data_IF_331798062831
#
_entry.id   IF_331798062831
#
_cell.length_a   1.000
_cell.length_b   1.000
_cell.length_c   1.000
_cell.angle_alpha   90.00
_cell.angle_beta   90.00
_cell.angle_gamma   90.00
#
_symmetry.space_group_name_H-M   'P 1'
#
loop_
_entity.id
_entity.type
_entity.pdbx_description
1 polymer ?
#
# COMPACT_ATOMS: atom_id res chain seq x y z
N UNK A 1 20.78 7.30 -13.52
CA UNK A 1 20.43 7.39 -12.31
C UNK A 1 21.43 5.82 -11.79
N UNK A 2 21.22 5.58 -10.19
CA UNK A 2 21.81 4.58 -10.00
C UNK A 2 21.19 3.31 -10.35
N UNK A 3 22.37 2.07 -10.45
CA UNK A 3 21.64 0.93 -10.64
C UNK A 3 20.37 0.52 -9.68
N UNK A 4 20.90 0.97 -8.64
CA UNK A 4 19.48 0.46 -7.53
C UNK A 4 18.85 0.91 -7.65
N UNK A 5 17.95 2.56 -7.64
CA UNK A 5 17.49 3.28 -8.09
C UNK A 5 16.70 3.03 -9.88
N UNK A 6 17.29 2.41 -10.81
CA UNK A 6 16.87 1.52 -11.88
C UNK A 6 16.28 0.33 -11.67
N UNK A 7 16.82 -0.65 -10.84
CA UNK A 7 15.61 -1.48 -10.41
C UNK A 7 14.65 -1.46 -9.40
N UNK A 8 14.62 0.04 -8.93
CA UNK A 8 13.37 0.08 -7.91
C UNK A 8 12.54 0.55 -8.47
N UNK A 9 12.39 1.43 -9.37
CA UNK A 9 11.23 1.80 -10.53
C UNK A 9 10.68 0.85 -11.61
N UNK A 10 11.66 -0.07 -11.99
CA UNK A 10 11.57 -1.06 -12.47
C UNK A 10 10.42 -2.26 -11.86
N UNK A 11 10.52 -2.54 -11.08
CA UNK A 11 9.81 -3.43 -9.75
C UNK A 11 8.44 -2.60 -9.48
N UNK A 12 8.71 -1.23 -9.30
CA UNK A 12 7.37 -0.72 -9.11
C UNK A 12 6.30 -0.99 -10.87
N UNK A 13 7.34 -0.76 -11.58
CA UNK A 13 6.26 -0.48 -12.77
C UNK A 13 5.47 -1.53 -12.92
N UNK A 14 6.44 -2.76 -12.68
CA UNK A 14 5.92 -4.80 -12.78
C UNK A 14 4.70 -4.37 -11.98
N UNK A 15 4.16 -4.09 -10.99
CA UNK A 15 3.04 -4.20 -9.94
C UNK A 15 2.19 -3.12 -10.40
N UNK A 16 2.38 -2.53 -11.04
CA UNK A 16 1.63 -1.38 -11.96
C UNK A 16 0.08 -2.23 -12.76
N UNK A 17 -1.07 -1.37 -12.47
CA UNK A 17 -2.09 -1.83 -13.31
C UNK A 17 -1.93 -1.80 -14.77
N UNK A 18 -2.65 -2.62 -15.66
CA UNK A 18 -2.42 -2.39 -17.35
C UNK A 18 -2.37 -0.96 -17.86
N UNK A 19 -3.12 -0.15 -17.36
CA UNK A 19 -3.77 0.60 -17.59
C UNK A 19 -2.80 1.61 -17.89
N UNK A 20 -2.09 1.77 -16.61
CA UNK A 20 -0.74 2.60 -15.92
C UNK A 20 0.71 2.28 -16.87
N UNK A 21 0.51 0.86 -16.70
CA UNK A 21 1.67 0.31 -18.37
C UNK A 21 1.48 0.61 -19.30
N UNK A 22 0.62 0.79 -19.95
CA UNK A 22 0.10 1.30 -21.68
C UNK A 22 0.04 2.78 -21.70
N UNK A 23 -0.12 3.72 -20.27
CA UNK A 23 0.05 5.32 -20.17
C UNK A 23 1.66 5.51 -19.90
N UNK A 24 2.44 4.71 -19.60
CA UNK A 24 4.27 4.63 -19.07
C UNK A 24 4.63 4.51 -20.81
N UNK A 25 3.88 3.62 -21.98
CA UNK A 25 4.51 3.34 -22.89
C UNK A 25 4.39 4.25 -23.85
N UNK A 26 3.12 5.23 -24.00
CA UNK A 26 2.72 6.16 -24.40
C UNK A 26 3.58 7.54 -24.20
N UNK A 27 4.47 7.66 -22.95
CA UNK A 27 4.99 8.56 -22.30
C UNK A 27 6.61 7.82 -22.76
N UNK A 28 6.58 7.02 -22.67
CA UNK A 28 7.83 5.98 -23.18
C UNK A 28 8.28 6.74 -25.09
N UNK A 29 7.36 6.65 -25.91
CA UNK A 29 7.19 6.95 -27.32
C UNK A 29 7.38 7.86 -27.25
N UNK A 30 7.02 9.23 -26.91
CA UNK A 30 6.84 10.61 -26.43
C UNK A 30 7.99 11.14 -26.30
N UNK A 31 8.72 10.47 -25.48
CA UNK A 31 10.61 10.96 -24.88
C UNK A 31 11.39 10.41 -26.09
N UNK A 32 11.16 9.21 -26.36
CA UNK A 32 11.83 8.29 -27.41
C UNK A 32 12.42 9.47 -28.66
N UNK A 33 10.96 9.88 -28.81
CA UNK A 33 11.22 10.83 -30.41
C UNK A 33 12.20 11.99 -30.19
N UNK A 34 11.78 12.94 -28.54
CA UNK A 34 12.46 13.89 -28.09
C UNK A 34 14.29 13.77 -28.32
N UNK A 35 14.27 12.36 -27.96
CA UNK A 35 15.49 12.24 -27.27
C UNK A 35 16.19 11.75 -28.70
N UNK A 36 16.01 10.95 -29.60
CA UNK A 36 16.04 11.00 -30.78
C UNK A 36 15.99 12.12 -31.84
N UNK A 37 15.64 13.16 -31.69
CA UNK A 37 15.61 14.59 -31.97
C UNK A 37 17.18 15.05 -31.82
N UNK A 38 17.37 15.12 -30.17
CA UNK A 38 18.37 15.77 -29.81
C UNK A 38 19.62 15.04 -30.12
N UNK A 39 19.62 13.56 -30.49
CA UNK A 39 20.35 12.51 -30.97
C UNK A 39 21.25 12.81 -32.19
N UNK A 40 20.11 13.31 -33.39
CA UNK A 40 20.68 13.77 -34.33
C UNK A 40 21.46 14.68 -34.87
N UNK A 41 20.92 15.62 -33.69
CA UNK A 41 22.79 16.81 -33.47
C UNK A 41 23.87 16.18 -33.30
N UNK A 42 23.74 15.67 -32.55
CA UNK A 42 24.96 14.70 -32.01
C UNK A 42 26.23 14.24 -33.15
N UNK A 43 27.35 14.31 -33.26
CA UNK A 43 28.22 13.88 -33.91
C UNK A 43 28.22 12.47 -34.17
N UNK A 44 28.18 11.29 -35.10
CA UNK A 44 27.74 10.13 -35.35
C UNK A 44 28.56 9.25 -34.41
N UNK A 45 29.46 9.31 -33.97
CA UNK A 45 30.71 8.88 -32.85
C UNK A 45 30.01 8.61 -31.83
N UNK A 46 29.26 9.84 -31.47
CA UNK A 46 29.08 9.87 -30.04
C UNK A 46 27.25 9.61 -30.32
N UNK A 47 26.28 9.53 -31.31
CA UNK A 47 25.03 8.70 -31.06
C UNK A 47 24.95 7.64 -30.72
N UNK A 48 24.11 7.34 -29.96
CA UNK A 48 23.29 6.30 -29.07
C UNK A 48 22.74 5.67 -30.03
N UNK A 49 22.50 4.22 -29.63
CA UNK A 49 22.02 3.02 -30.59
C UNK A 49 20.40 3.43 -30.31
N UNK A 50 19.73 3.17 -31.34
CA UNK A 50 18.33 2.89 -31.05
C UNK A 50 17.82 2.12 -30.11
N UNK A 51 18.36 0.89 -29.41
CA UNK A 51 18.22 0.26 -28.31
C UNK A 51 18.50 0.87 -27.04
N UNK A 52 19.48 1.47 -26.72
CA UNK A 52 20.35 2.44 -26.02
C UNK A 52 19.37 3.40 -25.47
N UNK A 53 18.50 4.03 -26.40
CA UNK A 53 17.28 5.41 -26.59
C UNK A 53 16.11 4.98 -26.03
N UNK A 54 16.04 3.50 -26.33
CA UNK A 54 14.79 2.94 -26.34
C UNK A 54 14.83 2.33 -24.91
N UNK A 55 15.91 1.84 -24.25
CA UNK A 55 15.63 1.73 -22.64
C UNK A 55 15.93 2.82 -21.59
N UNK A 56 16.74 3.85 -22.51
CA UNK A 56 16.90 5.54 -21.86
C UNK A 56 15.03 5.67 -21.20
N UNK A 57 14.47 6.19 -22.80
CA UNK A 57 13.32 6.79 -22.68
C UNK A 57 12.09 5.67 -21.85
N UNK A 58 12.39 4.78 -21.85
CA UNK A 58 11.44 4.01 -20.63
C UNK A 58 12.03 3.77 -19.50
N UNK A 59 13.15 3.80 -18.56
CA UNK A 59 13.84 4.50 -17.91
C UNK A 59 12.98 5.77 -17.18
N UNK A 60 13.31 6.56 -17.99
CA UNK A 60 12.65 8.04 -17.79
C UNK A 60 11.30 8.28 -17.95
N UNK A 61 10.31 7.51 -18.81
CA UNK A 61 9.32 7.59 -18.71
C UNK A 61 8.52 6.73 -17.31
N UNK A 62 9.39 5.55 -16.60
CA UNK A 62 8.61 5.48 -15.59
C UNK A 62 9.13 6.21 -14.05
N UNK A 63 10.57 6.55 -14.78
CA UNK A 63 11.08 7.85 -13.54
C UNK A 63 10.06 9.01 -13.20
N UNK A 64 9.75 9.61 -14.22
CA UNK A 64 8.30 10.77 -14.24
C UNK A 64 7.35 10.22 -13.59
N UNK A 65 6.37 9.26 -14.10
CA UNK A 65 5.49 8.53 -13.69
C UNK A 65 5.43 8.52 -12.10
N UNK A 66 6.32 7.42 -11.98
CA UNK A 66 6.76 7.36 -10.49
C UNK A 66 7.15 8.19 -9.67
N UNK A 67 7.68 9.57 -9.95
CA UNK A 67 7.73 10.96 -9.24
C UNK A 67 6.09 11.40 -8.77
N UNK A 68 5.69 11.71 -9.87
CA UNK A 68 4.41 11.88 -9.96
C UNK A 68 3.26 11.16 -8.75
N UNK A 69 3.74 10.19 -8.49
CA UNK A 69 3.08 8.71 -7.50
C UNK A 69 3.48 9.05 -6.07
N UNK A 70 4.63 9.22 -6.05
CA UNK A 70 5.46 9.17 -4.54
C UNK A 70 5.14 10.51 -4.02
N UNK A 71 4.20 11.11 -3.67
CA UNK A 71 3.74 12.70 -2.98
C UNK A 71 3.97 12.51 -2.11
N UNK A 72 4.64 10.91 -0.96
CA UNK A 72 5.15 11.58 0.29
C UNK A 72 6.96 11.64 0.64
N UNK A 73 7.61 11.20 -1.07
CA UNK A 73 8.72 12.01 -0.71
C UNK A 73 9.62 13.50 -0.91
N UNK A 74 8.64 14.21 -1.65
CA UNK A 74 8.93 15.47 -1.35
C UNK A 74 8.30 16.23 -0.12
N UNK A 75 9.13 16.97 0.70
CA UNK A 75 8.67 17.53 1.88
C UNK A 75 7.32 18.86 0.66
N UNK A 76 6.18 18.57 0.63
CA UNK A 76 5.64 19.57 0.45
C UNK A 76 5.04 20.34 1.58
N UNK A 77 5.58 22.10 1.12
CA UNK A 77 5.90 23.08 2.21
C UNK A 77 4.19 23.54 2.42
N UNK A 78 3.69 23.00 1.31
CA UNK A 78 2.07 23.34 1.63
C UNK A 78 1.26 22.01 1.75
N UNK A 79 1.11 21.54 2.97
CA UNK A 79 0.48 20.26 3.35
C UNK A 79 -0.64 20.49 3.06
N UNK A 80 -1.46 20.31 1.88
CA UNK A 80 -3.00 20.42 1.08
C UNK A 80 -3.48 19.00 1.18
N UNK A 81 -3.69 18.79 2.81
CA UNK A 81 -4.46 17.26 3.16
C UNK A 81 -5.16 16.83 2.08
N UNK A 82 -6.05 17.59 1.34
CA UNK A 82 -7.16 17.30 0.38
C UNK A 82 -6.70 16.70 -0.79
N UNK A 83 -5.60 17.14 -1.35
CA UNK A 83 -5.11 16.70 -2.50
C UNK A 83 -4.48 15.45 -2.54
N UNK A 84 -3.22 15.03 -1.27
CA UNK A 84 -2.89 13.75 -0.94
C UNK A 84 -4.22 12.87 -1.18
N UNK A 85 -5.03 13.14 -0.08
CA UNK A 85 -6.44 12.16 0.09
C UNK A 85 -6.62 11.64 -1.32
N UNK A 86 -7.08 12.41 -2.60
CA UNK A 86 -7.56 12.93 -4.09
C UNK A 86 -6.58 11.86 -4.75
N UNK A 87 -5.41 11.89 -4.85
CA UNK A 87 -4.53 10.94 -5.40
C UNK A 87 -4.38 9.58 -5.08
N UNK A 88 -4.61 9.13 -3.35
CA UNK A 88 -5.08 8.09 -2.81
C UNK A 88 -6.17 6.96 -3.71
N UNK A 89 -7.17 7.92 -3.32
CA UNK A 89 -8.37 7.33 -3.50
C UNK A 89 -8.55 6.98 -5.04
N UNK A 90 -8.49 8.11 -6.10
CA UNK A 90 -7.75 7.70 -7.28
C UNK A 90 -6.38 6.43 -7.21
N UNK A 91 -5.86 6.37 -6.41
CA UNK A 91 -4.85 5.29 -6.88
C UNK A 91 -5.67 3.48 -6.29
N UNK A 92 -6.60 3.95 -5.31
CA UNK A 92 -7.54 2.79 -4.80
C UNK A 92 -8.41 2.64 -5.83
N UNK A 93 -9.23 3.58 -6.54
CA UNK A 93 -9.94 2.75 -7.82
C UNK A 93 -9.46 2.36 -8.82
N UNK A 94 -8.14 2.84 -9.08
CA UNK A 94 -7.35 2.39 -10.31
C UNK A 94 -6.82 1.06 -10.14
N UNK A 95 -6.17 0.74 -9.22
CA UNK A 95 -5.60 -0.90 -8.83
C UNK A 95 -6.63 -1.61 -8.54
N UNK A 96 -8.34 -1.55 -8.52
CA UNK A 96 -9.39 -1.69 -7.99
C UNK A 96 -8.90 -2.58 -6.38
N UNK A 97 -8.06 -1.86 -5.95
CA UNK A 97 -8.03 -2.71 -4.28
C UNK A 97 -9.25 -2.51 -4.02
N UNK A 98 -9.00 -3.64 -4.00
CA UNK A 98 -10.79 -4.44 -2.80
C UNK A 98 -10.40 -3.51 -1.74
N UNK A 99 -10.42 -2.49 -0.80
CA UNK A 99 -10.53 -2.23 0.52
C UNK A 99 -10.76 -3.17 1.23
N UNK A 100 -10.32 -4.20 1.77
CA UNK A 100 -10.23 -5.68 2.34
C UNK A 100 -10.69 -5.07 3.65
N UNK A 101 -11.89 -5.36 4.06
CA UNK A 101 -12.06 -4.76 5.47
C UNK A 101 -10.73 -4.79 6.18
N UNK A 102 -10.49 -3.76 7.42
CA UNK A 102 -9.62 -3.93 8.04
C UNK A 102 -9.63 -5.54 8.98
N UNK A 103 -8.91 -6.56 8.52
CA UNK A 103 -9.10 -7.56 9.18
C UNK A 103 -9.43 -7.31 10.37
N UNK A 104 -10.36 -7.98 10.89
CA UNK A 104 -10.69 -7.75 12.46
C UNK A 104 -9.50 -8.36 13.28
N UNK A 105 -9.41 -7.92 14.22
CA UNK A 105 -8.06 -8.28 15.49
C UNK A 105 -9.27 -9.52 15.95
N UNK A 106 -7.91 -10.24 15.96
CA UNK A 106 -7.94 -11.75 16.32
C UNK A 106 -8.84 -12.11 17.99
N UNK A 107 -7.95 -10.88 19.05
CA UNK A 107 -8.59 -10.90 20.29
C UNK A 107 -10.19 -10.45 20.28
N UNK A 108 -11.01 -9.64 19.47
CA UNK A 108 -12.17 -9.30 19.56
C UNK A 108 -13.05 -10.28 18.42
N UNK A 109 -12.51 -11.15 17.61
CA UNK A 109 -13.24 -12.36 17.03
C UNK A 109 -13.08 -13.51 18.34
N UNK A 110 -12.28 -13.79 19.18
CA UNK A 110 -12.27 -14.72 20.31
C UNK A 110 -13.01 -14.52 20.62
N UNK A 111 -13.49 -13.06 21.09
CA UNK A 111 -14.65 -12.30 22.23
C UNK A 111 -15.22 -12.64 21.32
N UNK A 112 -15.87 -12.12 20.59
CA UNK A 112 -17.31 -12.11 19.70
C UNK A 112 -17.82 -13.42 19.55
N UNK A 113 -16.73 -14.62 19.96
CA UNK A 113 -17.47 -15.85 19.22
C UNK A 113 -17.29 -16.83 20.70
N UNK A 114 -17.02 -16.29 22.07
CA UNK A 114 -17.07 -16.83 23.45
C UNK A 114 -18.38 -15.82 24.57
N UNK A 115 -19.19 -14.80 23.75
CA UNK A 115 -19.97 -13.98 24.59
C UNK A 115 -20.87 -14.56 24.85
N UNK A 116 -21.35 -15.62 24.68
CA UNK A 116 -22.67 -16.03 25.48
C UNK A 116 -21.87 -16.60 26.78
N UNK A 117 -20.58 -17.55 26.81
CA UNK A 117 -19.91 -18.21 27.34
C UNK A 117 -19.26 -16.82 28.90
N UNK A 118 -18.88 -15.81 28.38
CA UNK A 118 -18.65 -15.01 28.70
C UNK A 118 -20.15 -13.93 29.91
N UNK A 119 -20.63 -14.05 29.29
CA UNK A 119 -22.22 -13.02 29.90
C UNK A 119 -22.77 -14.21 30.81
N UNK A 120 -22.50 -15.78 30.51
CA UNK A 120 -23.05 -16.34 31.71
C UNK A 120 -22.06 -16.57 32.92
N UNK A 121 -20.76 -16.60 33.12
CA UNK A 121 -19.78 -16.32 33.63
C UNK A 121 -19.92 -14.87 34.60
N UNK A 122 -20.50 -13.79 33.89
CA UNK A 122 -20.16 -13.10 34.22
C UNK A 122 -21.68 -12.53 35.30
N UNK A 123 -22.99 -13.61 34.71
CA UNK A 123 -23.72 -13.42 35.56
C UNK A 123 -23.69 -14.35 37.04
N UNK A 124 -22.88 -15.26 36.91
CA UNK A 124 -22.72 -16.15 37.77
C UNK A 124 -21.58 -15.22 38.79
N UNK A 125 -21.21 -13.90 38.42
CA UNK A 125 -20.55 -13.76 39.48
C UNK A 125 -19.02 -13.66 39.53
N UNK A 126 -18.23 -14.01 38.53
CA UNK A 126 -17.08 -14.67 37.90
C UNK A 126 -16.35 -13.04 37.68
N UNK A 127 -15.25 -12.84 38.14
CA UNK A 127 -14.39 -11.96 38.22
C UNK A 127 -13.66 -12.10 36.32
N UNK A 128 -13.37 -11.02 35.99
CA UNK A 128 -12.98 -11.09 34.77
C UNK A 128 -11.62 -11.20 34.42
N UNK A 129 -10.87 -11.49 35.58
CA UNK A 129 -9.32 -12.26 35.63
C UNK A 129 -9.59 -13.53 35.83
N UNK A 130 -11.00 -14.22 36.66
CA UNK A 130 -11.00 -15.88 36.21
C UNK A 130 -11.77 -16.03 35.01
N UNK A 131 -12.08 -15.21 34.79
CA UNK A 131 -12.61 -15.77 33.29
C UNK A 131 -11.64 -15.83 31.62
N UNK A 132 -10.66 -15.08 32.07
CA UNK A 132 -9.29 -15.03 31.48
C UNK A 132 -8.80 -15.93 31.56
N UNK A 133 -8.50 -16.47 32.89
CA UNK A 133 -8.18 -17.38 33.13
C UNK A 133 -8.71 -18.88 32.83
N UNK A 134 -10.20 -18.84 33.06
CA UNK A 134 -10.43 -19.96 32.27
C UNK A 134 -10.16 -19.85 30.78
N UNK A 135 -10.28 -18.75 29.72
CA UNK A 135 -9.92 -18.74 28.49
C UNK A 135 -8.34 -19.03 28.24
N UNK A 136 -7.70 -19.04 29.11
CA UNK A 136 -5.94 -19.51 28.99
C UNK A 136 -6.26 -20.85 28.58
N UNK A 137 -6.93 -21.42 29.73
CA UNK A 137 -6.57 -22.90 30.27
C UNK A 137 -7.85 -24.27 29.40
N UNK A 138 -9.15 -23.93 29.06
CA UNK A 138 -9.79 -24.26 28.27
C UNK A 138 -10.10 -24.31 26.72
N UNK A 139 -10.00 -22.83 26.54
CA UNK A 139 -9.83 -22.53 24.85
C UNK A 139 -8.23 -22.14 24.65
N UNK A 140 -7.22 -22.06 25.42
CA UNK A 140 -6.37 -22.00 24.54
C UNK A 140 -5.52 -20.62 24.08
N UNK A 141 -6.87 -19.93 24.73
CA UNK A 141 -6.71 -18.23 24.13
C UNK A 141 -6.70 -17.41 25.52
N UNK A 142 -5.29 -16.96 25.25
CA UNK A 142 -4.37 -15.91 25.94
C UNK A 142 -5.23 -14.48 25.89
N UNK A 143 -6.46 -14.02 26.60
CA UNK A 143 -7.11 -12.68 26.47
C UNK A 143 -7.07 -12.17 27.73
N UNK A 144 -6.37 -11.11 27.57
CA UNK A 144 -6.42 -10.37 28.87
C UNK A 144 -7.13 -9.61 29.66
N UNK A 145 -7.92 -9.70 30.68
CA UNK A 145 -9.07 -9.28 31.79
C UNK A 145 -9.21 -7.80 30.96
N UNK A 146 -8.74 -6.76 30.71
CA UNK A 146 -8.80 -5.49 30.59
C UNK A 146 -9.50 -5.55 29.12
N UNK A 147 -9.14 -6.49 28.38
CA UNK A 147 -10.12 -6.44 27.34
C UNK A 147 -11.00 -7.33 26.33
N UNK A 148 -11.81 -8.08 28.18
CA UNK A 148 -12.70 -8.94 28.24
C UNK A 148 -13.92 -7.38 28.87
N UNK A 149 -13.05 -7.03 29.65
CA UNK A 149 -13.81 -5.32 30.60
C UNK A 149 -14.31 -4.65 29.48
N UNK A 150 -13.32 -4.23 28.30
CA UNK A 150 -13.78 -3.56 27.33
C UNK A 150 -14.72 -3.70 26.47
N UNK A 151 -14.53 -4.87 26.16
CA UNK A 151 -15.70 -5.73 25.20
C UNK A 151 -17.06 -5.67 25.62
N UNK A 152 -17.44 -6.08 27.36
CA UNK A 152 -18.31 -5.76 28.18
C UNK A 152 -18.98 -4.64 28.14
N UNK A 153 -18.33 -3.48 28.11
CA UNK A 153 -18.77 -1.98 27.86
C UNK A 153 -19.08 -1.53 27.03
N UNK A 154 -18.63 -1.83 25.74
CA UNK A 154 -18.43 -1.60 24.46
C UNK A 154 -20.09 -2.50 23.71
N UNK A 155 -20.59 -3.97 24.25
CA UNK A 155 -21.43 -4.60 23.85
C UNK A 155 -22.07 -4.72 25.15
N UNK A 156 -22.97 -3.93 25.58
CA UNK A 156 -23.91 -4.06 27.16
C UNK A 156 -24.84 -5.19 26.95
#
# INVERSE_FOLDING_TARGET
MSETAKQKIIRWYARQPEAIRIEIFKKQRDIFFEMRKFEKEKPEQSRKTPHELTYESFLQAIYLVWKTEFVGGTKETNHKTETIKQKIIERIKRHKINIKKPRRQKKLRDLEKFDRDIRVMREEGLSYQKIADYFAKYHKTKIHFTYIQKYMKEHP
#
